data_IF_307416308522
#
_entry.id   IF_307416308522
#
_cell.length_a   1.000
_cell.length_b   1.000
_cell.length_c   1.000
_cell.angle_alpha   90.00
_cell.angle_beta   90.00
_cell.angle_gamma   90.00
#
_symmetry.space_group_name_H-M   'P 1'
#
loop_
_entity.id
_entity.type
_entity.pdbx_description
1 polymer ?
#
# COMPACT_ATOMS: atom_id res chain seq x y z
N UNK A 1 13.55 -31.28 4.43
CA UNK A 1 14.21 -30.55 5.53
C UNK A 1 13.87 -28.91 6.27
N UNK A 2 14.70 -28.31 5.28
CA UNK A 2 14.66 -26.82 5.58
C UNK A 2 13.81 -26.59 6.17
N UNK A 3 12.45 -26.49 5.24
CA UNK A 3 11.22 -25.98 5.44
C UNK A 3 10.31 -25.73 6.86
N UNK A 4 10.83 -27.58 7.40
CA UNK A 4 10.23 -28.15 8.83
C UNK A 4 10.49 -27.35 10.13
N UNK A 5 11.51 -26.19 9.64
CA UNK A 5 12.06 -24.80 10.87
C UNK A 5 11.51 -23.86 10.77
N UNK A 6 10.72 -23.62 10.17
CA UNK A 6 10.47 -22.64 9.42
C UNK A 6 8.86 -22.29 8.65
N UNK A 7 8.19 -23.39 8.34
CA UNK A 7 6.93 -23.45 7.79
C UNK A 7 5.81 -23.90 8.86
N UNK A 8 5.01 -23.76 9.26
CA UNK A 8 4.38 -24.21 10.39
C UNK A 8 3.15 -25.34 9.45
N UNK A 9 3.02 -25.15 8.19
CA UNK A 9 2.20 -26.45 7.28
C UNK A 9 2.99 -27.37 7.37
N UNK A 10 3.97 -27.76 7.31
CA UNK A 10 5.33 -28.52 7.26
C UNK A 10 5.60 -29.49 7.97
N UNK A 11 5.29 -30.79 8.27
CA UNK A 11 5.98 -31.79 9.48
C UNK A 11 7.07 -32.52 9.20
N UNK A 12 8.11 -32.66 9.94
CA UNK A 12 9.03 -34.19 9.96
C UNK A 12 8.54 -35.23 9.27
N UNK A 13 7.40 -35.66 9.29
CA UNK A 13 6.71 -36.63 8.07
C UNK A 13 6.46 -36.40 6.65
N UNK A 14 6.38 -35.35 6.39
CA UNK A 14 6.32 -34.63 4.78
C UNK A 14 7.62 -34.61 4.18
N UNK A 15 8.57 -34.82 4.99
CA UNK A 15 10.19 -34.89 4.10
C UNK A 15 9.98 -36.46 2.68
N UNK A 16 10.34 -35.13 2.07
CA UNK A 16 10.25 -36.01 0.19
C UNK A 16 8.56 -35.96 -0.36
N UNK A 17 7.47 -35.35 0.23
CA UNK A 17 6.60 -34.69 -0.55
C UNK A 17 6.53 -33.41 -1.28
N UNK A 18 5.90 -32.82 -1.91
CA UNK A 18 5.78 -31.73 -2.44
C UNK A 18 5.14 -30.78 -1.10
N UNK A 19 5.99 -29.46 -1.17
CA UNK A 19 5.31 -28.84 0.07
C UNK A 19 4.17 -28.36 -0.02
N UNK A 20 3.44 -28.13 -1.72
CA UNK A 20 2.25 -27.32 -1.61
C UNK A 20 0.85 -28.55 -1.42
N UNK A 21 1.73 -29.87 -1.72
CA UNK A 21 0.90 -30.71 -1.12
C UNK A 21 0.58 -30.92 0.09
N UNK A 22 1.38 -30.66 0.78
CA UNK A 22 1.24 -31.12 2.78
C UNK A 22 1.21 -29.71 2.97
N UNK A 23 1.34 -28.81 2.65
CA UNK A 23 0.50 -27.28 2.70
C UNK A 23 -1.16 -27.05 2.46
N UNK A 24 -1.34 -27.72 1.61
CA UNK A 24 -2.95 -27.51 1.11
C UNK A 24 -3.70 -28.54 2.28
N UNK A 25 -3.22 -30.12 2.41
CA UNK A 25 -3.60 -30.64 3.12
C UNK A 25 -3.98 -29.89 4.58
N UNK A 26 -2.89 -29.36 5.71
CA UNK A 26 -3.07 -29.18 6.68
C UNK A 26 -3.80 -27.45 6.53
N UNK A 27 -3.53 -26.36 5.43
CA UNK A 27 -4.67 -25.98 5.14
C UNK A 27 -6.44 -26.06 5.53
N UNK A 28 -6.87 -27.32 4.97
CA UNK A 28 -7.83 -28.03 4.87
C UNK A 28 -8.68 -28.38 6.23
N UNK A 29 -7.13 -28.33 6.64
CA UNK A 29 -7.90 -29.02 8.48
C UNK A 29 -8.21 -27.89 8.97
N UNK A 30 -7.62 -26.74 9.34
CA UNK A 30 -7.91 -25.44 9.65
C UNK A 30 -9.57 -24.63 9.23
N UNK A 31 -9.55 -25.31 8.09
CA UNK A 31 -11.21 -24.47 7.77
C UNK A 31 -11.46 -25.34 6.59
N UNK A 32 -12.72 -25.97 6.69
CA UNK A 32 -13.10 -27.30 5.62
C UNK A 32 -14.28 -26.49 5.21
N UNK A 33 -14.38 -25.58 5.39
CA UNK A 33 -15.40 -24.91 4.34
C UNK A 33 -14.73 -24.43 3.27
N UNK A 34 -13.25 -24.12 3.21
CA UNK A 34 -12.45 -23.71 1.80
C UNK A 34 -11.86 -24.94 1.08
N UNK A 35 -11.97 -24.85 -0.06
CA UNK A 35 -11.86 -25.61 -0.67
C UNK A 35 -10.31 -25.52 -1.44
N UNK A 36 -9.33 -26.52 -1.09
CA UNK A 36 -8.05 -26.18 -1.11
C UNK A 36 -7.59 -27.07 -2.47
N UNK A 37 -6.46 -26.41 -3.38
CA UNK A 37 -5.86 -27.09 -4.35
C UNK A 37 -4.06 -26.92 -4.77
N UNK A 38 -4.09 -27.88 -4.95
CA UNK A 38 -2.11 -27.56 -4.70
C UNK A 38 -1.74 -27.55 -6.33
N UNK A 39 -0.58 -27.49 -6.77
CA UNK A 39 -0.04 -27.69 -7.71
C UNK A 39 1.52 -27.28 -7.96
N UNK A 40 2.33 -28.64 -8.37
CA UNK A 40 3.34 -28.54 -8.60
C UNK A 40 4.50 -28.17 -8.98
N UNK A 41 5.07 -26.80 -9.08
CA UNK A 41 5.47 -26.57 -10.24
C UNK A 41 6.77 -25.75 -9.72
N UNK A 42 7.03 -24.69 -10.58
CA UNK A 42 7.88 -23.48 -10.32
C UNK A 42 7.41 -22.14 -10.73
N UNK A 43 7.55 -21.27 -9.79
CA UNK A 43 6.60 -20.00 -10.39
C UNK A 43 7.47 -19.53 -11.20
N UNK A 44 8.49 -19.01 -11.42
CA UNK A 44 8.97 -19.01 -12.94
C UNK A 44 8.42 -19.91 -13.83
N UNK A 45 8.05 -21.33 -14.08
CA UNK A 45 7.40 -21.82 -15.44
C UNK A 45 5.81 -21.11 -15.15
N UNK A 46 5.11 -21.15 -14.16
CA UNK A 46 3.77 -20.62 -14.47
C UNK A 46 3.64 -19.28 -14.79
N UNK A 47 4.26 -18.42 -14.22
CA UNK A 47 4.70 -17.13 -15.10
C UNK A 47 4.99 -17.05 -16.29
N UNK A 48 6.35 -17.76 -17.26
CA UNK A 48 6.63 -17.61 -17.97
C UNK A 48 5.65 -18.57 -19.47
N UNK A 49 5.57 -19.81 -18.57
CA UNK A 49 4.99 -21.00 -19.51
C UNK A 49 3.19 -20.91 -19.83
N UNK A 50 2.71 -20.55 -18.42
CA UNK A 50 1.11 -20.79 -18.23
C UNK A 50 0.78 -19.54 -17.76
N UNK A 51 0.91 -18.72 -18.06
CA UNK A 51 0.15 -16.94 -17.49
C UNK A 51 -1.31 -17.72 -17.17
N UNK A 52 -1.64 -17.91 -18.10
CA UNK A 52 -3.67 -18.37 -17.87
C UNK A 52 -3.76 -18.90 -16.57
N UNK A 53 -2.86 -19.86 -16.01
CA UNK A 53 -3.28 -20.23 -14.60
C UNK A 53 -3.38 -19.13 -13.63
N UNK A 54 -2.68 -18.07 -13.63
CA UNK A 54 -2.58 -16.80 -12.71
C UNK A 54 -3.68 -16.02 -13.02
N UNK A 55 -4.24 -15.67 -14.39
CA UNK A 55 -4.67 -14.88 -14.74
C UNK A 55 -6.62 -15.46 -14.09
N UNK A 56 -6.98 -16.51 -13.92
CA UNK A 56 -7.76 -16.65 -13.41
C UNK A 56 -8.05 -17.18 -12.13
N UNK A 57 -7.35 -16.29 -11.46
CA UNK A 57 -7.55 -16.08 -9.88
C UNK A 57 -8.10 -14.49 -9.46
N UNK A 58 -8.69 -14.47 -8.61
CA UNK A 58 -9.23 -13.32 -8.14
C UNK A 58 -7.70 -12.15 -6.99
N UNK A 59 -7.05 -12.50 -6.83
CA UNK A 59 -6.12 -12.73 -5.74
C UNK A 59 -4.73 -13.33 -5.77
N UNK A 60 -3.57 -12.96 -6.36
CA UNK A 60 -2.46 -13.46 -6.03
C UNK A 60 -1.28 -12.90 -4.59
N UNK A 61 -1.19 -14.30 -4.10
CA UNK A 61 -0.12 -13.79 -2.88
C UNK A 61 1.02 -14.26 -3.25
N UNK A 62 2.52 -13.25 -2.88
CA UNK A 62 3.61 -14.18 -3.42
C UNK A 62 4.80 -14.25 -2.04
N UNK A 63 4.87 -14.99 -2.35
CA UNK A 63 5.62 -14.83 -1.10
C UNK A 63 7.30 -15.50 -0.94
N UNK A 64 8.19 -14.64 -0.51
CA UNK A 64 9.80 -15.65 -0.52
C UNK A 64 10.32 -15.54 -2.11
N UNK A 65 9.91 -14.81 -3.05
CA UNK A 65 9.68 -15.10 -5.07
C UNK A 65 10.94 -14.22 -5.09
N UNK A 66 12.10 -14.83 -6.21
CA UNK A 66 13.17 -14.43 -6.40
C UNK A 66 12.50 -13.05 -7.36
N UNK A 67 13.72 -12.03 -7.49
CA UNK A 67 13.54 -10.45 -7.42
C UNK A 67 12.86 -10.74 -9.01
N UNK A 68 13.83 -11.85 -10.27
CA UNK A 68 13.56 -11.64 -11.70
C UNK A 68 11.77 -12.15 -12.05
N UNK A 69 11.39 -13.18 -11.21
CA UNK A 69 10.21 -13.97 -11.14
C UNK A 69 9.16 -12.85 -10.92
N UNK A 70 9.60 -12.10 -9.73
CA UNK A 70 8.66 -11.16 -9.11
C UNK A 70 8.05 -10.04 -9.98
N UNK A 71 9.33 -9.55 -10.85
CA UNK A 71 9.10 -8.87 -11.78
C UNK A 71 8.02 -9.12 -12.89
N UNK A 72 8.11 -10.04 -13.64
CA UNK A 72 7.26 -10.59 -14.91
C UNK A 72 5.86 -10.70 -14.24
N UNK A 73 6.00 -11.54 -12.66
CA UNK A 73 4.71 -11.45 -12.03
C UNK A 73 4.24 -10.41 -11.69
N UNK A 74 4.30 -9.37 -11.27
CA UNK A 74 3.85 -8.56 -11.29
C UNK A 74 3.26 -7.37 -12.62
N UNK A 75 4.00 -7.72 -13.23
CA UNK A 75 4.06 -7.55 -14.82
C UNK A 75 2.67 -8.03 -15.24
N UNK A 76 2.20 -9.07 -15.05
CA UNK A 76 1.37 -10.10 -15.64
C UNK A 76 0.49 -9.76 -14.65
N UNK A 77 0.46 -9.39 -13.82
CA UNK A 77 -0.60 -9.28 -12.44
C UNK A 77 -1.48 -8.01 -13.08
N UNK A 78 -0.27 -6.53 -13.17
CA UNK A 78 -0.90 -5.58 -13.38
C UNK A 78 -1.42 -4.92 -14.54
N UNK A 79 -1.17 -5.87 -16.33
CA UNK A 79 -1.97 -6.68 -17.37
C UNK A 79 -3.51 -7.21 -17.16
N UNK A 80 -3.18 -7.53 -16.17
CA UNK A 80 -4.39 -8.39 -16.29
C UNK A 80 -5.62 -7.88 -15.43
N UNK A 81 -5.13 -6.64 -14.57
CA UNK A 81 -5.53 -5.97 -13.54
C UNK A 81 -5.80 -7.12 -12.31
N UNK A 82 -5.09 -7.74 -11.87
CA UNK A 82 -5.23 -8.91 -10.55
C UNK A 82 -4.24 -7.83 -9.69
N UNK A 83 -4.95 -8.34 -8.12
CA UNK A 83 -4.36 -8.01 -7.48
C UNK A 83 -3.01 -8.71 -7.00
N UNK A 84 -1.77 -8.07 -6.10
CA UNK A 84 -1.33 -8.69 -6.46
C UNK A 84 -0.01 -8.44 -4.65
N UNK A 85 -0.10 -9.31 -3.40
CA UNK A 85 0.37 -9.20 -2.32
C UNK A 85 1.59 -9.57 -2.19
N UNK A 86 2.67 -9.14 -1.98
CA UNK A 86 4.01 -9.52 -2.03
C UNK A 86 4.75 -9.65 -0.51
N UNK A 87 4.76 -10.65 -0.02
CA UNK A 87 5.24 -10.76 1.35
C UNK A 87 6.91 -11.55 1.06
N UNK A 88 7.75 -10.37 1.95
CA UNK A 88 8.82 -10.92 2.34
C UNK A 88 9.21 -11.32 3.74
N UNK A 89 10.13 -12.23 4.56
CA UNK A 89 10.79 -12.57 5.77
C UNK A 89 12.23 -11.90 5.70
N UNK A 90 12.85 -11.95 6.55
CA UNK A 90 14.24 -11.84 6.25
C UNK A 90 14.86 -11.70 7.54
N UNK A 91 14.74 -12.87 8.66
CA UNK A 91 15.43 -12.87 10.19
C UNK A 91 14.23 -12.03 10.88
N UNK A 92 13.96 -11.13 11.60
CA UNK A 92 12.85 -10.10 12.15
C UNK A 92 12.27 -9.13 11.29
N UNK A 93 13.27 -8.96 10.60
CA UNK A 93 12.83 -8.11 9.17
C UNK A 93 11.14 -8.82 8.47
N UNK A 94 10.40 -8.20 8.19
CA UNK A 94 9.37 -8.62 7.28
C UNK A 94 8.77 -7.23 6.31
N UNK A 95 8.27 -7.30 5.16
CA UNK A 95 7.66 -6.51 4.39
C UNK A 95 6.34 -6.99 3.49
N UNK A 96 5.71 -6.38 3.71
CA UNK A 96 4.21 -6.37 2.73
C UNK A 96 3.88 -5.53 1.84
N UNK A 97 3.84 -5.74 0.27
CA UNK A 97 3.78 -4.59 -0.41
C UNK A 97 2.34 -5.10 -1.15
N UNK A 98 1.57 -3.91 -1.38
CA UNK A 98 0.19 -4.55 -2.35
C UNK A 98 0.60 -3.55 -3.59
N UNK A 99 0.27 -4.31 -4.90
CA UNK A 99 0.49 -3.78 -6.11
C UNK A 99 -1.41 -4.07 -6.87
N UNK A 100 -2.30 -2.70 -6.57
CA UNK A 100 -3.11 -2.85 -7.40
C UNK A 100 -3.40 -1.72 -8.05
N UNK A 101 -4.34 -1.63 -9.16
CA UNK A 101 -4.87 -0.57 -9.90
C UNK A 101 -5.42 0.68 -9.22
N UNK A 102 -6.37 0.36 -8.56
CA UNK A 102 -7.51 1.30 -7.59
C UNK A 102 -7.57 1.19 -5.86
N UNK A 103 -7.53 1.40 -4.85
CA UNK A 103 -7.29 1.47 -3.29
C UNK A 103 -9.16 2.03 -3.15
N UNK A 104 -9.93 1.56 -3.29
CA UNK A 104 -10.87 1.95 -2.27
C UNK A 104 -11.11 1.95 -1.03
N UNK A 105 -10.73 3.29 -0.10
CA UNK A 105 -10.37 3.69 1.19
C UNK A 105 -12.36 3.79 1.85
N UNK A 106 -12.74 3.06 2.38
CA UNK A 106 -14.18 3.65 2.56
C UNK A 106 -14.45 4.34 3.97
N UNK A 107 -13.03 3.90 4.73
CA UNK A 107 -13.39 4.22 5.87
C UNK A 107 -12.12 4.61 6.62
N UNK A 108 -11.46 5.73 6.71
CA UNK A 108 -9.94 5.59 7.39
C UNK A 108 -10.37 6.04 9.04
N UNK A 109 -10.13 5.42 9.82
CA UNK A 109 -10.13 5.70 11.38
C UNK A 109 -8.83 6.39 11.72
N UNK A 110 -8.83 6.98 11.99
CA UNK A 110 -7.54 7.73 12.75
C UNK A 110 -7.50 7.77 14.35
N UNK A 111 -6.74 6.48 15.02
CA UNK A 111 -6.75 6.46 16.55
C UNK A 111 -6.46 7.91 17.17
N UNK A 112 -5.65 8.58 16.85
CA UNK A 112 -5.18 9.81 17.41
C UNK A 112 -5.92 11.04 16.92
N UNK A 113 -7.33 10.82 15.94
CA UNK A 113 -8.03 12.24 15.27
C UNK A 113 -6.93 13.30 14.68
N UNK A 114 -5.53 12.78 14.37
CA UNK A 114 -5.04 14.02 13.71
C UNK A 114 -4.97 13.47 11.95
N UNK A 115 -5.43 14.51 11.27
CA UNK A 115 -5.54 14.57 10.11
C UNK A 115 -4.48 14.84 9.32
N UNK A 116 -3.88 13.79 8.56
CA UNK A 116 -2.64 14.11 7.99
C UNK A 116 -3.26 14.78 6.68
N UNK A 117 -2.88 16.50 6.79
CA UNK A 117 -3.54 17.03 5.54
C UNK A 117 -2.09 17.08 4.22
N UNK A 118 -0.71 16.61 4.62
CA UNK A 118 0.04 16.93 3.82
C UNK A 118 0.53 18.27 3.00
N UNK A 119 0.39 19.55 4.17
CA UNK A 119 0.60 20.40 4.03
C UNK A 119 2.06 20.74 4.02
N UNK A 120 2.62 20.11 4.26
CA UNK A 120 4.40 20.30 4.23
C UNK A 120 4.67 19.60 2.79
N UNK A 121 4.24 18.83 2.07
CA UNK A 121 4.30 18.53 0.79
C UNK A 121 3.36 18.32 -0.08
N UNK A 122 2.95 19.15 -0.49
CA UNK A 122 0.88 19.13 -1.28
C UNK A 122 1.34 18.30 -2.48
N UNK A 123 0.11 17.55 -2.86
CA UNK A 123 0.20 17.28 -3.58
C UNK A 123 -0.01 17.83 -4.89
N UNK A 124 -0.26 17.68 -6.09
CA UNK A 124 0.03 18.73 -7.45
C UNK A 124 -1.58 19.43 -7.65
N UNK A 125 -2.57 19.07 -7.22
CA UNK A 125 -3.73 19.29 -7.46
C UNK A 125 -4.30 20.57 -6.04
N UNK A 126 -3.56 19.70 -4.88
CA UNK A 126 -3.87 20.49 -3.82
C UNK A 126 -3.05 22.38 -4.01
N UNK A 127 -1.84 22.10 -4.40
CA UNK A 127 -0.90 22.82 -4.59
C UNK A 127 -1.88 24.12 -5.60
N UNK A 128 -2.68 23.77 -6.74
CA UNK A 128 -2.76 24.20 -7.79
C UNK A 128 -4.03 25.12 -7.13
N UNK A 129 -4.97 24.55 -7.03
CA UNK A 129 -6.33 24.50 -5.96
C UNK A 129 -5.97 25.92 -4.82
N UNK A 130 -4.68 25.93 -4.08
CA UNK A 130 -4.38 26.91 -3.58
C UNK A 130 -3.84 28.20 -4.46
N UNK A 131 -3.28 27.77 -5.43
CA UNK A 131 -2.74 28.90 -5.93
C UNK A 131 -3.63 29.71 -6.47
N UNK A 132 -4.51 29.07 -7.10
CA UNK A 132 -5.96 29.81 -8.00
C UNK A 132 -6.87 30.41 -6.89
N UNK A 133 -6.66 29.92 -5.69
CA UNK A 133 -8.06 30.70 -4.92
C UNK A 133 -7.23 32.32 -4.46
N UNK A 134 -7.82 33.24 -4.93
CA UNK A 134 -7.82 34.57 -4.57
C UNK A 134 -8.26 35.39 -3.55
N UNK A 135 -8.55 35.21 -2.63
CA UNK A 135 -8.79 35.64 -1.06
C UNK A 135 -9.74 36.67 -1.70
N UNK A 136 -8.53 37.60 -1.90
CA UNK A 136 -8.85 38.99 -1.90
C UNK A 136 -10.43 39.56 -3.27
N UNK A 137 -10.73 38.76 -3.88
CA UNK A 137 -11.54 38.75 -4.94
C UNK A 137 -13.18 38.42 -4.37
N UNK A 138 -12.96 37.44 -3.53
CA UNK A 138 -14.30 37.11 -2.97
C UNK A 138 -14.94 37.53 -2.30
N UNK A 139 -16.52 38.13 -2.50
CA UNK A 139 -17.31 38.16 -1.48
C UNK A 139 -17.28 37.90 -0.18
N UNK A 140 -18.19 38.37 0.95
CA UNK A 140 -18.35 37.59 2.32
C UNK A 140 -19.26 36.70 2.32
N UNK A 141 -19.57 36.20 1.76
CA UNK A 141 -20.26 34.54 1.32
C UNK A 141 -19.36 33.98 1.06
N UNK A 142 -19.09 33.96 -0.30
CA UNK A 142 -17.68 32.90 -0.79
C UNK A 142 -16.15 33.07 0.00
N UNK A 143 -16.39 34.00 0.69
CA UNK A 143 -15.77 33.85 1.97
C UNK A 143 -15.84 33.14 2.81
N UNK A 144 -16.55 32.71 3.34
CA UNK A 144 -17.19 32.17 4.30
C UNK A 144 -17.71 30.59 4.12
N UNK A 145 -17.11 30.48 2.84
CA UNK A 145 -17.14 28.79 2.52
C UNK A 145 -16.03 28.06 1.72
N UNK A 146 -15.51 29.37 2.09
CA UNK A 146 -13.52 28.63 1.70
C UNK A 146 -13.47 27.83 2.46
N UNK A 147 -13.33 26.04 2.27
CA UNK A 147 -12.61 25.14 2.91
C UNK A 147 -11.46 25.81 3.90
N UNK A 148 -11.30 25.64 4.83
CA UNK A 148 -10.28 25.47 6.02
C UNK A 148 -8.69 24.95 5.77
N UNK A 149 -8.93 23.81 4.72
CA UNK A 149 -8.06 23.30 4.37
C UNK A 149 -6.97 23.92 3.55
N UNK A 150 -8.08 24.65 2.81
CA UNK A 150 -7.52 25.42 1.39
C UNK A 150 -6.55 26.84 2.04
N UNK A 151 -7.29 27.35 3.28
CA UNK A 151 -7.03 28.51 3.87
C UNK A 151 -5.30 28.50 4.43
N UNK A 152 -5.56 27.15 5.26
CA UNK A 152 -4.41 26.53 5.90
C UNK A 152 -3.13 26.21 5.13
N UNK A 153 -3.34 26.04 3.81
CA UNK A 153 -2.23 25.41 2.39
C UNK A 153 -1.59 26.75 2.54
N UNK A 154 -2.52 28.00 2.12
CA UNK A 154 -2.16 29.33 1.59
C UNK A 154 -1.47 29.60 2.42
N UNK A 155 -1.55 29.75 3.75
CA UNK A 155 -0.89 30.15 5.17
C UNK A 155 0.45 29.71 5.23
N UNK A 156 0.51 27.85 4.66
CA UNK A 156 1.35 27.30 5.04
C UNK A 156 2.47 27.80 3.68
N UNK A 157 1.96 28.27 2.71
CA UNK A 157 2.84 28.35 1.23
C UNK A 157 3.49 29.53 1.38
N UNK A 158 2.39 31.04 2.01
CA UNK A 158 2.97 32.38 2.17
C UNK A 158 4.51 32.02 3.19
N UNK A 159 4.16 31.62 4.33
CA UNK A 159 4.72 31.67 5.50
C UNK A 159 6.32 30.41 4.63
N UNK A 160 6.01 29.38 4.17
CA UNK A 160 7.88 29.13 3.31
C UNK A 160 8.29 29.92 2.48
N UNK A 161 7.53 30.71 2.14
CA UNK A 161 8.22 31.73 1.06
C UNK A 161 9.12 33.13 1.28
N UNK A 162 8.50 33.17 2.90
CA UNK A 162 9.27 34.37 3.68
C UNK A 162 9.82 33.44 4.56
N UNK A 163 10.09 32.41 4.89
CA UNK A 163 10.96 31.48 5.95
C UNK A 163 12.20 30.91 4.94
N UNK A 164 12.50 31.08 3.52
CA UNK A 164 13.78 29.98 2.74
C UNK A 164 12.93 28.53 2.69
N UNK A 165 11.37 28.25 2.80
CA UNK A 165 10.99 27.08 2.38
C UNK A 165 10.76 26.40 3.69
N UNK A 166 11.17 26.79 4.94
CA UNK A 166 11.22 26.37 6.30
C UNK A 166 9.50 26.26 6.87
N UNK A 167 8.93 25.30 7.37
CA UNK A 167 7.36 25.11 8.32
C UNK A 167 7.83 25.61 9.59
N UNK A 168 7.36 26.32 10.25
CA UNK A 168 7.10 26.97 11.40
C UNK A 168 7.64 25.50 12.45
N UNK A 169 8.45 25.91 13.21
CA UNK A 169 9.11 24.48 13.72
C UNK A 169 9.46 25.06 15.46
N UNK A 170 9.62 26.06 15.95
CA UNK A 170 9.86 26.38 17.23
C UNK A 170 8.60 26.83 17.57
N UNK A 171 8.40 26.96 19.17
CA UNK A 171 7.05 27.96 19.42
C UNK A 171 6.84 29.15 19.14
N UNK A 172 7.79 29.98 18.97
CA UNK A 172 7.33 31.51 18.58
C UNK A 172 7.27 31.67 17.38
N UNK A 173 7.82 30.52 16.36
CA UNK A 173 7.36 30.54 14.92
C UNK A 173 6.00 30.27 14.80
N UNK A 174 5.52 28.96 15.44
CA UNK A 174 4.15 28.67 16.04
C UNK A 174 3.15 29.71 16.65
N UNK A 175 3.66 30.44 17.10
CA UNK A 175 2.57 31.28 17.53
C UNK A 175 2.55 32.55 16.25
N UNK A 176 3.86 32.73 15.89
CA UNK A 176 3.52 33.68 14.89
C UNK A 176 2.69 33.29 13.83
N UNK A 177 2.98 32.18 13.26
CA UNK A 177 2.21 31.63 12.10
C UNK A 177 0.73 31.57 12.56
N UNK A 178 -0.17 31.51 13.74
CA UNK A 178 -1.48 31.41 14.05
C UNK A 178 -2.15 33.14 14.22
N UNK A 179 -1.32 33.87 14.03
CA UNK A 179 -1.62 35.48 14.27
C UNK A 179 -1.98 35.99 12.62
#
# INVERSE_FOLDING_TARGET
ERDTGNNFFVRKSDVGRPRAAATAELLAELNPDVRGAHRVARVSDLVSKEPQFIRQHSLVVAAQIDPQTLQQLGELCWAANLPLVVCRTYGLLGSVRLQIRSLDIVESKSENKLWDLRLREPFPELDRMTDALDLDSLDDHAHAHVPWVLLLAKAAKNWRAQHNGASPSTRDEKDEFRK
#
